data_IF_125179816031
#
_entry.id   IF_125179816031
#
_cell.length_a   1.000
_cell.length_b   1.000
_cell.length_c   1.000
_cell.angle_alpha   90.00
_cell.angle_beta   90.00
_cell.angle_gamma   90.00
#
_symmetry.space_group_name_H-M   'P 1'
#
loop_
_entity.id
_entity.type
_entity.pdbx_description
1 polymer ?
#
# COMPACT_ATOMS: atom_id res chain seq x y z
N UNK A 1 -8.99 -1.05 25.60
CA UNK A 1 -8.76 -1.91 24.16
C UNK A 1 -8.02 -3.03 24.02
N UNK A 2 -7.80 -3.14 22.73
CA UNK A 2 -6.77 -4.96 22.62
C UNK A 2 -5.96 -4.39 21.07
N UNK A 3 -4.71 -4.78 21.45
CA UNK A 3 -3.72 -4.40 20.50
C UNK A 3 -3.70 -5.92 20.11
N UNK A 4 -3.89 -5.98 18.28
CA UNK A 4 -3.60 -6.71 17.76
C UNK A 4 -2.86 -7.00 16.64
N UNK A 5 -2.16 -8.27 16.45
CA UNK A 5 -1.30 -8.21 14.88
C UNK A 5 -2.24 -9.11 13.91
N UNK A 6 -2.03 -7.87 12.93
CA UNK A 6 -3.01 -8.52 11.88
C UNK A 6 -2.04 -9.37 10.91
N UNK A 7 -2.88 -10.64 10.88
CA UNK A 7 -2.22 -11.80 10.01
C UNK A 7 -2.83 -12.54 8.91
N UNK A 8 -1.98 -12.27 7.32
CA UNK A 8 -2.60 -12.37 6.51
C UNK A 8 -3.04 -11.29 5.49
N UNK A 9 -3.49 -11.86 4.21
CA UNK A 9 -4.23 -10.41 3.51
C UNK A 9 -5.99 -10.33 3.71
N UNK A 10 -6.45 -10.91 4.61
CA UNK A 10 -7.47 -10.80 5.22
C UNK A 10 -7.38 -9.85 6.08
N UNK A 11 -8.14 -9.39 6.37
CA UNK A 11 -7.58 -8.14 7.25
C UNK A 11 -8.24 -8.40 8.88
N UNK A 12 -8.13 -9.62 8.96
CA UNK A 12 -8.55 -10.26 10.52
C UNK A 12 -7.71 -9.82 11.15
N UNK A 13 -8.18 -9.89 12.91
CA UNK A 13 -7.35 -9.04 14.06
C UNK A 13 -7.62 -11.17 14.73
N UNK A 14 -6.40 -11.56 13.99
CA UNK A 14 -6.71 -12.75 15.04
C UNK A 14 -6.07 -13.11 16.44
N UNK A 15 -4.71 -12.06 16.32
CA UNK A 15 -3.45 -12.66 17.45
C UNK A 15 -3.42 -11.88 18.23
N UNK A 16 -4.02 -11.73 19.69
CA UNK A 16 -3.79 -10.35 20.94
C UNK A 16 -2.30 -10.07 21.00
N UNK A 17 -1.65 -9.06 20.73
CA UNK A 17 -0.66 -8.68 21.40
C UNK A 17 -0.28 -8.14 22.39
N UNK A 18 -1.53 -7.41 22.98
CA UNK A 18 -1.85 -6.65 24.68
C UNK A 18 -3.06 -6.28 24.75
N UNK A 19 -3.60 -6.39 26.05
CA UNK A 19 -5.25 -6.14 26.22
C UNK A 19 -5.01 -4.74 27.53
N UNK A 20 -5.89 -4.15 27.29
CA UNK A 20 -5.84 -2.88 28.11
C UNK A 20 -5.48 -1.55 28.17
N UNK A 21 -4.67 -1.53 26.70
CA UNK A 21 -4.31 -0.35 26.06
C UNK A 21 -4.76 0.50 25.03
N UNK A 22 -4.33 1.78 25.26
CA UNK A 22 -5.35 2.69 24.92
C UNK A 22 -4.67 2.19 22.67
N UNK A 23 -5.60 3.04 22.31
CA UNK A 23 -5.11 3.02 20.26
C UNK A 23 -3.49 3.84 20.32
N UNK A 24 -3.16 4.83 20.86
CA UNK A 24 -2.02 5.57 20.98
C UNK A 24 -0.76 4.28 21.76
N UNK A 25 -1.15 3.76 22.24
CA UNK A 25 -0.24 2.69 22.83
C UNK A 25 0.20 1.94 22.24
N UNK A 26 -0.93 1.02 21.91
CA UNK A 26 -0.46 0.05 20.50
C UNK A 26 0.04 0.63 19.17
N UNK A 27 -0.34 1.41 19.20
CA UNK A 27 0.24 2.23 17.67
C UNK A 27 1.68 3.14 18.15
N UNK A 28 2.34 2.96 19.20
CA UNK A 28 3.55 3.89 19.50
C UNK A 28 4.28 3.33 18.59
N UNK A 29 4.06 1.75 18.35
CA UNK A 29 5.25 1.10 18.22
C UNK A 29 5.68 1.19 16.23
N UNK A 30 5.38 1.15 15.99
CA UNK A 30 5.46 1.55 14.42
C UNK A 30 5.52 1.04 13.53
N UNK A 31 4.89 -0.15 13.98
CA UNK A 31 4.52 -1.51 13.16
C UNK A 31 3.59 -1.73 12.12
N UNK A 32 3.65 -2.36 10.69
CA UNK A 32 2.75 -2.11 10.10
C UNK A 32 1.49 -2.78 10.28
N UNK A 33 1.82 -4.21 10.72
CA UNK A 33 0.84 -5.22 10.57
C UNK A 33 0.25 -5.00 12.21
N UNK A 34 -0.20 -3.94 13.10
CA UNK A 34 -0.17 -3.89 14.34
C UNK A 34 -1.67 -3.00 13.84
N UNK A 35 -2.77 -3.29 15.00
CA UNK A 35 -4.53 -2.78 14.74
C UNK A 35 -4.35 -3.16 15.78
N UNK A 36 -5.88 -2.22 16.12
CA UNK A 36 -6.49 -2.07 17.38
C UNK A 36 -7.86 -1.99 17.62
N UNK A 37 -8.94 -2.50 18.66
CA UNK A 37 -10.09 -2.46 18.36
C UNK A 37 -10.75 -1.90 19.85
N UNK A 38 -11.65 -1.22 20.20
CA UNK A 38 -12.34 -0.75 21.10
C UNK A 38 -13.65 -1.71 21.96
N UNK A 39 -12.52 -3.39 21.75
CA UNK A 39 -13.62 -4.59 21.94
C UNK A 39 -12.60 -5.20 23.08
N UNK A 40 -13.23 -5.68 24.43
CA UNK A 40 -12.64 -6.11 25.25
C UNK A 40 -13.30 -7.16 25.38
N UNK A 41 -13.04 -8.55 25.74
CA UNK A 41 -13.78 -9.48 26.37
C UNK A 41 -13.19 -10.26 27.27
N UNK A 42 -13.93 -10.34 28.76
CA UNK A 42 -13.30 -11.50 30.08
C UNK A 42 -13.21 -12.94 29.48
N UNK A 43 -11.87 -13.23 29.92
CA UNK A 43 -11.09 -14.52 29.62
C UNK A 43 -10.83 -14.04 27.88
N UNK A 44 -10.07 -15.57 27.64
CA UNK A 44 -9.47 -16.35 26.51
C UNK A 44 -10.25 -16.18 25.14
N UNK A 45 -11.55 -15.50 25.49
CA UNK A 45 -12.66 -15.94 24.04
C UNK A 45 -12.40 -14.65 23.27
N UNK A 46 -11.66 -13.99 23.28
CA UNK A 46 -11.56 -12.61 21.94
C UNK A 46 -11.02 -13.45 21.22
N UNK A 47 -9.65 -14.05 21.28
CA UNK A 47 -8.85 -14.66 20.02
C UNK A 47 -10.03 -15.11 19.23
N UNK A 48 -10.89 -16.60 19.77
CA UNK A 48 -11.65 -16.65 19.34
C UNK A 48 -12.70 -15.85 18.04
N UNK A 49 -13.16 -14.65 18.78
CA UNK A 49 -13.54 -13.86 17.69
C UNK A 49 -12.89 -13.01 16.59
N UNK A 50 -11.63 -12.99 16.88
CA UNK A 50 -10.56 -12.43 16.31
C UNK A 50 -10.79 -13.02 15.05
N UNK A 51 -9.99 -14.41 15.42
CA UNK A 51 -10.13 -15.31 14.43
C UNK A 51 -11.30 -15.50 13.25
N UNK A 52 -12.88 -15.33 13.98
CA UNK A 52 -13.99 -15.61 13.04
C UNK A 52 -14.10 -13.78 12.55
N UNK A 53 -13.93 -13.51 12.63
CA UNK A 53 -13.96 -12.00 11.75
C UNK A 53 -14.97 -11.11 12.63
N UNK A 54 -15.03 -11.30 14.07
CA UNK A 54 -15.97 -11.12 14.73
C UNK A 54 -15.86 -9.54 15.23
N UNK A 55 -14.77 -9.43 15.66
CA UNK A 55 -13.48 -8.25 16.15
C UNK A 55 -13.30 -7.47 15.18
N UNK A 56 -14.09 -6.23 15.07
CA UNK A 56 -13.42 -5.14 14.31
C UNK A 56 -12.33 -4.19 14.44
N UNK A 57 -10.69 -4.48 13.62
CA UNK A 57 -9.86 -3.60 14.40
C UNK A 57 -9.16 -2.46 13.49
N UNK A 58 -8.74 -1.88 13.48
CA UNK A 58 -8.64 -0.72 12.85
C UNK A 58 -6.99 -0.93 12.53
N UNK A 59 -6.62 -0.85 11.35
CA UNK A 59 -4.63 -0.71 11.57
C UNK A 59 -4.63 0.43 12.13
N UNK A 60 -3.00 0.39 12.71
CA UNK A 60 -2.51 1.75 13.36
C UNK A 60 -2.04 2.21 12.13
N UNK A 61 -1.48 1.59 10.81
CA UNK A 61 -1.03 1.83 10.07
C UNK A 61 -1.66 1.67 8.52
N UNK A 62 -3.18 2.74 8.48
CA UNK A 62 -3.75 2.09 7.46
C UNK A 62 -3.43 2.47 6.25
N UNK A 63 -3.65 1.48 5.00
CA UNK A 63 -3.47 1.16 3.59
C UNK A 63 -3.47 2.71 3.05
N UNK A 64 -2.02 3.54 2.59
CA UNK A 64 -2.19 4.10 1.86
C UNK A 64 -2.94 3.76 0.22
N UNK A 65 -4.56 3.28 0.63
CA UNK A 65 -5.41 3.29 -0.56
C UNK A 65 -6.35 4.38 -0.50
N UNK A 66 -5.81 5.71 -0.89
CA UNK A 66 -7.02 6.74 -0.96
C UNK A 66 -5.49 7.81 -1.29
N UNK A 67 -5.95 8.60 -2.47
CA UNK A 67 -5.74 10.08 -2.68
C UNK A 67 -5.93 10.64 -1.21
N UNK A 68 -5.02 11.52 -0.39
CA UNK A 68 -5.39 12.10 0.73
C UNK A 68 -4.68 13.27 0.79
N UNK A 69 -4.98 14.20 -0.14
CA UNK A 69 -4.81 15.38 -0.18
C UNK A 69 -5.43 16.09 1.22
N UNK A 70 -4.43 16.41 1.82
CA UNK A 70 -5.13 16.98 3.28
C UNK A 70 -5.07 18.41 2.79
N UNK A 71 -6.02 19.56 2.72
CA UNK A 71 -5.70 21.07 2.54
C UNK A 71 -5.34 21.23 3.41
N UNK A 72 -3.81 21.35 3.88
CA UNK A 72 -3.59 22.26 4.99
C UNK A 72 -2.14 22.16 5.74
N UNK A 73 -1.26 20.95 5.29
CA UNK A 73 0.36 21.38 5.49
C UNK A 73 1.22 22.27 4.08
N UNK A 74 1.56 23.06 4.16
CA UNK A 74 2.63 23.43 3.48
C UNK A 74 3.92 23.27 4.21
N UNK A 75 4.07 22.08 3.75
CA UNK A 75 5.45 21.43 3.64
C UNK A 75 5.97 21.73 2.26
N UNK A 76 6.52 22.78 1.94
CA UNK A 76 7.43 23.48 1.36
C UNK A 76 8.79 23.31 1.33
N UNK A 77 9.17 21.60 1.08
CA UNK A 77 10.92 21.01 1.19
C UNK A 77 10.95 19.72 0.04
N UNK A 78 11.52 19.72 -1.00
CA UNK A 78 11.63 18.79 -1.71
C UNK A 78 11.94 17.40 -1.00
N UNK A 79 10.99 16.64 -0.20
CA UNK A 79 10.96 15.49 0.16
C UNK A 79 9.83 14.62 -0.98
N UNK A 80 10.29 14.00 -2.48
CA UNK A 80 8.84 13.45 -2.89
C UNK A 80 8.18 12.47 -2.17
N UNK A 81 6.79 12.28 -2.73
CA UNK A 81 6.30 11.33 -2.05
C UNK A 81 6.62 10.02 -2.53
N UNK A 82 7.45 9.08 -1.38
CA UNK A 82 7.70 7.93 -1.63
C UNK A 82 6.66 6.50 -2.01
N UNK A 83 6.57 6.11 -3.45
CA UNK A 83 5.50 5.16 -3.76
C UNK A 83 5.65 3.73 -2.77
N UNK A 84 5.09 3.26 -2.63
CA UNK A 84 5.29 1.99 -2.19
C UNK A 84 4.58 0.73 -3.65
N UNK A 85 5.61 0.21 -3.96
CA UNK A 85 5.61 -1.05 -5.24
C UNK A 85 5.83 -2.06 -5.07
N UNK A 86 5.15 -2.89 -4.48
CA UNK A 86 5.06 -4.40 -4.97
C UNK A 86 5.78 -5.33 -6.06
N UNK A 87 6.86 -5.97 -6.07
CA UNK A 87 7.72 -6.71 -6.69
C UNK A 87 6.85 -8.19 -7.43
N UNK A 88 7.68 -9.15 -8.29
CA UNK A 88 6.61 -10.02 -8.83
C UNK A 88 6.50 -11.26 -7.64
N UNK A 89 7.73 -11.12 -6.74
CA UNK A 89 7.72 -12.33 -5.35
C UNK A 89 6.53 -12.04 -4.44
N UNK A 90 5.94 -10.82 -4.51
CA UNK A 90 4.83 -10.00 -4.01
C UNK A 90 5.72 -9.07 -2.48
N UNK A 91 7.15 -8.64 -2.48
CA UNK A 91 8.14 -7.77 -1.57
C UNK A 91 7.28 -6.21 -1.96
N UNK A 92 7.33 -6.05 -0.56
CA UNK A 92 7.15 -4.41 -0.89
C UNK A 92 8.44 -3.03 -0.70
N UNK A 93 8.61 -2.17 -1.96
CA UNK A 93 9.18 -1.64 -1.63
C UNK A 93 9.08 -0.48 -2.01
N UNK A 94 9.42 0.96 -1.05
CA UNK A 94 9.24 2.50 -0.92
C UNK A 94 10.58 3.34 -2.19
N UNK A 95 9.65 3.41 -2.73
CA UNK A 95 10.76 3.66 -4.25
C UNK A 95 9.80 5.16 -4.70
N UNK A 96 10.84 6.34 -4.80
CA UNK A 96 10.85 7.62 -5.28
C UNK A 96 10.20 7.42 -6.48
N UNK A 97 9.07 7.83 -6.91
CA UNK A 97 8.70 7.95 -8.52
C UNK A 97 9.03 9.14 -9.14
N UNK A 98 9.50 8.88 -10.59
CA UNK A 98 10.14 10.17 -11.60
C UNK A 98 9.03 11.06 -11.14
N UNK A 99 9.14 12.16 -10.57
CA UNK A 99 8.28 13.31 -11.11
C UNK A 99 8.25 14.44 -12.43
N UNK A 100 9.64 14.40 -12.63
CA UNK A 100 10.12 14.55 -14.26
C UNK A 100 9.69 13.94 -15.34
N UNK A 101 9.14 15.03 -16.42
CA UNK A 101 8.27 14.52 -17.47
C UNK A 101 9.36 13.59 -18.54
N UNK A 102 8.50 12.30 -19.06
CA UNK A 102 9.76 11.44 -19.80
C UNK A 102 9.77 12.43 -21.15
N UNK A 103 11.15 11.87 -21.28
CA UNK A 103 11.63 12.44 -23.00
C UNK A 103 10.19 11.98 -24.07
N UNK A 104 10.04 12.60 -24.80
CA UNK A 104 9.33 12.64 -26.03
C UNK A 104 10.12 11.22 -27.02
N UNK A 105 9.53 10.57 -27.69
CA UNK A 105 10.07 9.48 -28.25
C UNK A 105 10.41 10.04 -29.48
N UNK A 106 12.00 9.47 -29.05
CA UNK A 106 13.20 10.23 -30.99
C UNK A 106 12.61 9.44 -31.98
N UNK A 107 12.10 8.58 -32.15
CA UNK A 107 11.94 7.17 -33.27
C UNK A 107 10.03 6.63 -33.23
N UNK A 108 9.67 6.25 -34.37
CA UNK A 108 8.93 5.48 -34.32
C UNK A 108 9.12 3.79 -33.62
N UNK A 109 7.93 3.01 -32.80
CA UNK A 109 8.24 1.91 -32.33
C UNK A 109 8.77 1.98 -31.43
N UNK A 110 9.00 2.89 -30.16
CA UNK A 110 9.39 2.69 -29.39
C UNK A 110 8.31 2.80 -28.22
N UNK A 111 6.65 2.86 -28.91
CA UNK A 111 5.60 2.06 -27.68
C UNK A 111 5.76 1.07 -27.54
N UNK A 112 5.17 0.41 -26.29
CA UNK A 112 4.89 -0.96 -25.31
C UNK A 112 3.54 -0.90 -25.44
N UNK A 113 2.89 -1.98 -25.09
CA UNK A 113 1.73 -2.42 -25.03
C UNK A 113 2.02 -3.07 -23.67
N UNK A 114 1.08 -2.55 -22.39
CA UNK A 114 1.42 -3.11 -21.20
C UNK A 114 0.44 -4.80 -20.95
N UNK A 115 0.57 -4.77 -20.34
CA UNK A 115 -0.47 -6.79 -19.94
C UNK A 115 -1.47 -5.70 -19.38
N UNK A 116 -2.04 -4.59 -18.78
CA UNK A 116 -3.23 -3.73 -18.79
C UNK A 116 -3.54 -3.24 -20.19
N UNK A 117 -3.78 -3.76 -21.09
CA UNK A 117 -3.97 -3.22 -22.59
C UNK A 117 -4.07 -1.79 -23.01
N UNK A 118 -3.09 -0.62 -22.21
CA UNK A 118 -2.72 0.06 -22.26
C UNK A 118 -1.36 0.39 -23.08
N UNK A 119 -1.30 1.23 -24.24
CA UNK A 119 -0.14 1.38 -25.10
C UNK A 119 0.74 2.57 -23.97
N UNK A 120 2.08 2.48 -24.10
CA UNK A 120 2.93 2.96 -23.57
C UNK A 120 3.84 4.07 -24.26
N UNK A 121 3.95 5.47 -24.42
CA UNK A 121 4.30 5.87 -25.36
C UNK A 121 6.47 5.04 -25.63
N UNK A 122 6.41 4.92 -24.66
CA UNK A 122 7.85 4.53 -24.24
C UNK A 122 8.37 3.95 -22.79
N UNK A 123 9.21 3.40 -22.58
CA UNK A 123 9.52 2.20 -21.48
C UNK A 123 9.72 3.60 -19.84
N UNK A 124 9.86 4.94 -20.38
CA UNK A 124 10.11 5.48 -19.66
C UNK A 124 8.50 5.88 -18.78
N UNK A 125 7.56 5.73 -19.78
CA UNK A 125 6.28 6.38 -19.81
C UNK A 125 5.97 5.17 -18.96
N UNK A 126 5.97 3.77 -19.26
CA UNK A 126 5.61 2.53 -18.60
C UNK A 126 5.61 2.54 -17.21
N UNK A 127 7.40 2.64 -16.98
CA UNK A 127 8.04 2.65 -15.56
C UNK A 127 7.14 3.79 -14.51
N UNK A 128 7.18 4.72 -15.15
CA UNK A 128 6.28 6.18 -14.37
C UNK A 128 4.85 5.57 -13.89
N UNK A 129 4.34 5.23 -15.23
CA UNK A 129 2.73 4.49 -14.11
C UNK A 129 3.23 3.36 -13.66
N UNK A 130 4.27 2.68 -13.72
CA UNK A 130 3.82 1.25 -12.96
C UNK A 130 4.41 2.06 -11.60
N UNK A 131 5.09 2.69 -11.56
CA UNK A 131 5.33 3.06 -10.12
C UNK A 131 4.34 4.07 -8.99
N UNK A 132 3.69 5.34 -9.86
CA UNK A 132 2.33 5.59 -9.69
C UNK A 132 1.58 4.48 -9.13
N UNK A 133 1.21 3.46 -9.74
CA UNK A 133 0.38 2.33 -9.38
C UNK A 133 0.08 1.55 -8.28
N UNK A 134 1.42 1.77 -7.94
CA UNK A 134 2.67 0.33 -6.97
C UNK A 134 2.24 -0.83 -6.93
N UNK A 135 2.32 -1.39 -8.34
CA UNK A 135 2.40 -2.48 -8.55
C UNK A 135 3.27 -2.72 -10.03
N UNK A 136 3.52 -3.85 -10.13
CA UNK A 136 4.30 -4.17 -11.47
C UNK A 136 3.32 -4.29 -12.85
N UNK A 137 3.70 -3.21 -13.49
CA UNK A 137 3.27 -3.50 -15.28
C UNK A 137 4.38 -4.53 -16.01
N UNK A 138 3.68 -5.53 -16.54
CA UNK A 138 4.39 -6.05 -17.57
C UNK A 138 3.92 -5.38 -18.83
N UNK A 139 5.12 -5.57 -19.72
CA UNK A 139 5.23 -6.00 -20.90
C UNK A 139 4.58 -6.62 -21.52
N UNK A 140 3.35 -6.90 -22.58
CA UNK A 140 2.86 -7.92 -23.41
C UNK A 140 3.60 -7.99 -24.30
N UNK A 141 4.01 -7.01 -25.45
CA UNK A 141 4.68 -6.77 -26.16
C UNK A 141 5.04 -5.36 -26.72
N UNK A 142 5.87 -5.11 -27.72
CA UNK A 142 6.47 -3.78 -28.69
C UNK A 142 5.53 -3.27 -28.76
N UNK A 143 5.22 -2.09 -29.90
CA UNK A 143 3.93 -1.70 -30.17
C UNK A 143 2.85 -0.91 -29.64
N UNK A 144 2.17 -0.47 -30.12
CA UNK A 144 0.63 -0.10 -29.54
C UNK A 144 0.21 -1.32 -29.25
N UNK A 145 -1.04 -1.38 -28.68
CA UNK A 145 -1.67 -2.35 -28.35
C UNK A 145 -2.65 -2.51 -29.82
N UNK A 146 -3.26 -3.89 -30.05
CA UNK A 146 -4.26 -4.16 -30.93
C UNK A 146 -5.93 -4.62 -30.38
#
# INVERSE_FOLDING_TARGET
GVCWLQQGREATCSLVLRTDVSQAECCASGNIDTAWSNFTHPGNKISLLGFLGLVHCLPCKGETLGVGRRPGSLWSEAGQPGSCVVDQTGSAHCVVCRAAPCPAPSSPGQELCGNNNVTYMSSCHLRQATCFLGRSIGVRHPGSCA
#
